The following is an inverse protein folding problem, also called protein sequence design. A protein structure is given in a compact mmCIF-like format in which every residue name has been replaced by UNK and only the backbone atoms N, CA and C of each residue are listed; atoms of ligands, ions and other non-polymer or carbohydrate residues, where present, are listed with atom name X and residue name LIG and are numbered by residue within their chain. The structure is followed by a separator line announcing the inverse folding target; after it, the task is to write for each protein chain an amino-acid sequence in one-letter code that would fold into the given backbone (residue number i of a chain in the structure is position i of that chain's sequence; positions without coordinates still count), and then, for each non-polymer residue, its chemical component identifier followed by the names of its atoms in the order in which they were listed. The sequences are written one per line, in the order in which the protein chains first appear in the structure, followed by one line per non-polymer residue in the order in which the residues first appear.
data_IF_181886511857
#
_entry.id   IF_181886511857
#
_cell.length_a   1.000
_cell.length_b   1.000
_cell.length_c   1.000
_cell.angle_alpha   90.00
_cell.angle_beta   90.00
_cell.angle_gamma   90.00
#
_symmetry.space_group_name_H-M   'P 1'
#
loop_
_entity.id
_entity.type
_entity.pdbx_description
1 polymer ?
#
# COMPACT_ATOMS: atom_id res chain seq x y z
N UNK A 1 7.29 7.47 13.11
CA UNK A 1 8.01 7.76 14.25
C UNK A 1 8.66 6.58 14.79
N UNK A 2 8.16 5.49 15.55
CA UNK A 2 8.67 4.50 15.87
C UNK A 2 10.25 3.67 15.34
N UNK A 3 8.92 3.29 14.17
CA UNK A 3 9.51 1.90 13.65
C UNK A 3 10.95 2.94 12.77
N UNK A 4 11.14 3.86 13.01
CA UNK A 4 12.00 4.39 12.12
C UNK A 4 13.45 4.67 13.02
N UNK A 5 12.75 5.23 14.07
CA UNK A 5 13.88 5.41 15.45
C UNK A 5 14.62 3.80 15.74
N UNK A 6 13.71 2.97 15.54
CA UNK A 6 14.41 1.62 15.85
C UNK A 6 14.78 0.42 14.68
N UNK A 7 14.58 1.02 13.47
CA UNK A 7 15.32 1.05 12.28
C UNK A 7 16.58 1.57 12.20
N UNK A 8 16.86 2.70 12.48
CA UNK A 8 17.64 3.86 12.32
C UNK A 8 18.85 3.27 13.37
N UNK A 9 18.41 3.49 14.73
CA UNK A 9 19.10 3.93 16.01
C UNK A 9 19.25 3.12 17.23
N UNK A 10 18.20 2.09 17.08
CA UNK A 10 18.60 1.11 18.13
C UNK A 10 18.97 -0.34 17.31
N UNK A 11 17.98 -0.99 16.62
CA UNK A 11 18.35 -2.11 16.16
C UNK A 11 19.61 -2.47 15.63
N UNK A 12 20.21 -1.99 14.77
CA UNK A 12 21.48 -1.92 14.62
C UNK A 12 22.45 -1.76 15.51
N UNK A 13 22.43 -1.05 16.40
CA UNK A 13 23.37 -1.20 17.86
C UNK A 13 23.29 -2.44 18.74
N UNK A 14 22.07 -2.71 18.89
CA UNK A 14 21.66 -3.80 19.78
C UNK A 14 21.97 -5.50 18.40
N UNK A 15 21.98 -5.18 17.29
CA UNK A 15 22.29 -6.24 16.65
C UNK A 15 23.65 -6.46 16.44
N UNK A 16 24.44 -5.10 16.44
CA UNK A 16 25.92 -5.48 16.50
C UNK A 16 27.04 -6.08 17.62
N UNK A 17 26.28 -5.93 19.09
CA UNK A 17 26.34 -6.23 20.30
C UNK A 17 25.89 -7.44 20.86
N UNK A 18 24.57 -7.78 20.54
CA UNK A 18 24.12 -9.11 21.24
C UNK A 18 24.52 -10.14 20.38
N UNK A 19 25.14 -11.29 21.56
CA UNK A 19 25.38 -12.34 21.35
C UNK A 19 24.26 -13.61 21.08
N UNK A 20 23.30 -13.59 21.99
CA UNK A 20 21.77 -13.77 21.50
C UNK A 20 21.54 -13.66 19.94
N UNK A 21 21.41 -12.51 19.17
CA UNK A 21 21.30 -12.26 18.20
C UNK A 21 21.58 -12.81 17.49
N UNK A 22 23.27 -13.43 17.40
CA UNK A 22 23.79 -13.94 16.01
C UNK A 22 23.26 -15.67 16.76
N UNK A 23 23.06 -16.16 17.11
CA UNK A 23 22.37 -17.41 17.69
C UNK A 23 21.10 -17.66 17.10
N UNK A 24 20.19 -16.97 17.31
CA UNK A 24 18.87 -16.97 17.62
C UNK A 24 18.48 -16.49 15.79
N UNK A 25 19.30 -15.66 15.21
CA UNK A 25 18.46 -14.91 13.88
C UNK A 25 17.90 -15.77 12.72
N UNK A 26 17.73 -16.47 12.70
CA UNK A 26 16.75 -17.68 12.08
C UNK A 26 15.94 -18.14 12.79
N UNK A 27 15.91 -18.19 14.19
CA UNK A 27 14.30 -18.58 14.43
C UNK A 27 13.27 -18.07 15.49
N UNK A 28 13.99 -17.25 15.86
CA UNK A 28 12.88 -16.48 16.96
C UNK A 28 12.83 -14.70 17.07
N UNK A 29 13.91 -13.88 16.27
CA UNK A 29 14.01 -12.85 16.03
C UNK A 29 14.02 -12.24 14.91
N UNK A 30 13.09 -12.66 14.02
CA UNK A 30 13.20 -12.28 12.52
C UNK A 30 12.32 -10.83 12.66
N UNK A 31 11.60 -11.04 13.03
CA UNK A 31 10.48 -9.81 13.41
C UNK A 31 11.42 -8.53 14.32
N UNK A 32 12.47 -8.47 14.91
CA UNK A 32 13.70 -7.69 14.99
C UNK A 32 14.14 -7.43 14.13
N UNK A 33 14.53 -7.49 13.04
CA UNK A 33 15.57 -7.28 12.03
C UNK A 33 14.87 -5.39 11.25
N UNK A 34 16.22 -4.80 11.35
CA UNK A 34 15.82 -3.18 10.83
C UNK A 34 14.98 -3.02 9.48
N UNK A 35 15.19 -4.50 8.71
CA UNK A 35 13.98 -4.24 7.58
C UNK A 35 12.42 -4.67 7.56
N UNK A 36 12.30 -5.55 8.69
CA UNK A 36 10.50 -5.33 8.73
C UNK A 36 10.62 -3.74 9.79
N UNK A 37 11.50 -3.51 10.57
CA UNK A 37 10.96 -1.80 11.27
C UNK A 37 10.84 -0.77 9.98
N UNK A 38 11.70 -0.68 8.80
CA UNK A 38 11.47 0.54 8.06
C UNK A 38 10.75 -0.47 6.89
N UNK A 39 10.55 -1.17 6.69
CA UNK A 39 9.26 -2.03 6.23
C UNK A 39 7.59 -1.76 6.90
N UNK A 40 7.76 -1.68 7.85
CA UNK A 40 6.41 -1.12 8.76
C UNK A 40 6.38 0.14 9.06
N UNK A 41 7.75 1.28 9.03
CA UNK A 41 7.34 2.43 8.58
C UNK A 41 6.34 3.10 7.39
N UNK A 42 6.98 2.54 6.26
CA UNK A 42 6.36 2.66 4.92
C UNK A 42 4.71 2.22 4.56
N UNK A 43 4.23 1.32 5.48
CA UNK A 43 3.21 0.68 5.86
C UNK A 43 2.44 1.62 6.40
N UNK A 44 2.89 2.32 7.68
CA UNK A 44 2.30 3.09 8.60
C UNK A 44 1.87 4.78 8.06
N UNK A 45 3.26 4.82 7.11
CA UNK A 45 2.54 6.10 6.09
C UNK A 45 1.74 6.27 5.31
N UNK A 46 1.44 4.89 4.80
CA UNK A 46 0.68 4.53 3.51
C UNK A 46 -1.11 5.22 4.18
N UNK A 47 -1.02 3.99 5.29
CA UNK A 47 -1.64 4.38 6.13
C UNK A 47 -2.33 5.97 6.75
N UNK A 48 -1.45 6.79 6.80
CA UNK A 48 -1.65 8.02 7.79
C UNK A 48 -1.86 9.20 6.20
N UNK A 49 -1.31 8.85 5.26
CA UNK A 49 -1.96 9.68 3.90
C UNK A 49 -3.43 8.65 3.45
N UNK A 50 -3.91 7.72 3.44
CA UNK A 50 -5.11 7.03 3.19
C UNK A 50 -6.27 7.89 3.98
N UNK A 51 -5.79 8.17 5.26
CA UNK A 51 -6.80 9.43 6.65
C UNK A 51 -6.65 10.25 5.97
N UNK A 52 -5.76 11.27 5.47
CA UNK A 52 -5.11 12.53 4.54
C UNK A 52 -6.42 12.86 3.78
N UNK A 53 -6.56 11.07 3.02
CA UNK A 53 -7.35 11.34 1.79
C UNK A 53 -8.67 11.06 1.82
N UNK A 54 -9.10 10.58 2.97
CA UNK A 54 -10.59 10.09 3.43
C UNK A 54 -10.91 11.18 4.49
N UNK A 55 -10.13 12.23 5.19
CA UNK A 55 -10.73 13.16 5.70
C UNK A 55 -10.93 14.70 4.46
N UNK A 56 -9.80 14.46 3.65
CA UNK A 56 -10.76 15.73 2.41
C UNK A 56 -11.28 14.93 2.05
N UNK A 57 -11.65 13.97 1.44
CA UNK A 57 -13.08 13.48 0.94
C UNK A 57 -14.52 13.73 1.86
N UNK A 58 -14.32 13.68 2.90
CA UNK A 58 -15.31 13.77 3.98
C UNK A 58 -15.83 15.45 4.18
N UNK A 59 -15.08 16.28 3.86
CA UNK A 59 -14.96 17.75 3.70
C UNK A 59 -16.02 18.63 2.81
N UNK A 60 -17.19 18.97 3.17
CA UNK A 60 -18.77 19.39 2.34
C UNK A 60 -17.47 20.31 1.47
N UNK A 61 -17.98 20.39 0.28
CA UNK A 61 -17.59 20.94 -1.07
C UNK A 61 -16.68 20.40 -2.22
N UNK A 62 -16.46 20.84 -3.21
CA UNK A 62 -15.53 20.26 -4.25
C UNK A 62 -14.12 20.09 -3.65
N UNK A 63 -13.30 18.66 -3.93
CA UNK A 63 -12.17 18.75 -3.39
C UNK A 63 -10.85 18.94 -4.41
N UNK A 64 -9.36 19.17 -4.01
CA UNK A 64 -8.93 19.60 -4.72
C UNK A 64 -8.00 17.77 -5.54
N UNK A 65 -9.39 18.14 -6.60
CA UNK A 65 -8.38 16.78 -7.14
C UNK A 65 -7.08 15.98 -7.56
N UNK A 66 -5.85 17.36 -7.98
CA UNK A 66 -5.02 17.05 -8.28
C UNK A 66 -4.05 16.83 -6.52
N UNK A 67 -4.41 17.21 -5.89
CA UNK A 67 -3.54 17.16 -4.39
C UNK A 67 -4.24 15.32 -3.92
N UNK A 68 -5.34 14.82 -4.55
CA UNK A 68 -5.91 13.67 -4.10
C UNK A 68 -5.39 12.72 -5.00
N UNK A 69 -5.21 12.89 -5.91
CA UNK A 69 -4.44 12.34 -7.47
C UNK A 69 -3.08 11.70 -6.45
N UNK A 70 -2.17 13.04 -6.34
CA UNK A 70 -0.74 12.50 -5.32
C UNK A 70 -0.87 12.16 -4.60
N UNK A 71 -1.93 12.37 -3.56
CA UNK A 71 -1.51 11.61 -2.79
C UNK A 71 -2.07 10.01 -2.89
N UNK A 72 -3.19 9.88 -3.21
CA UNK A 72 -3.30 8.10 -3.79
C UNK A 72 -2.10 7.37 -4.67
N UNK A 73 -1.31 8.41 -5.38
CA UNK A 73 -0.07 7.82 -6.08
C UNK A 73 0.81 7.40 -5.34
N UNK A 74 0.64 8.08 -4.12
CA UNK A 74 1.80 8.48 -2.97
C UNK A 74 1.51 7.03 -1.84
N UNK A 75 0.09 7.11 -1.61
CA UNK A 75 0.14 5.66 -1.22
C UNK A 75 0.44 4.28 -1.89
N UNK A 76 -0.05 4.38 -2.97
CA UNK A 76 0.61 3.41 -3.70
C UNK A 76 1.90 2.95 -3.50
N UNK A 77 2.86 3.84 -4.04
CA UNK A 77 4.18 3.79 -3.51
C UNK A 77 4.45 3.51 -2.54
N UNK A 78 4.35 3.94 -1.26
CA UNK A 78 4.63 3.67 0.26
C UNK A 78 3.99 2.09 0.27
N UNK A 79 3.06 1.84 -0.15
CA UNK A 79 3.10 0.27 -0.27
C UNK A 79 3.35 -0.78 -1.15
N UNK A 80 4.21 -0.23 -2.29
CA UNK A 80 4.71 -0.75 -3.31
C UNK A 80 6.63 -1.02 -1.91
N UNK A 81 6.92 0.00 -1.64
CA UNK A 81 8.11 0.35 -0.92
C UNK A 81 7.57 -0.80 0.39
N UNK A 82 7.01 -0.76 0.78
CA UNK A 82 6.39 -1.85 2.12
C UNK A 82 6.84 -3.10 1.37
N UNK A 83 6.36 -3.51 0.82
CA UNK A 83 6.25 -5.08 -0.31
C UNK A 83 7.99 -5.47 -0.73
N UNK A 84 8.66 -4.24 -1.15
CA UNK A 84 9.33 -4.69 -1.67
C UNK A 84 10.86 -4.64 -0.60
N UNK A 85 10.63 -4.13 0.00
CA UNK A 85 11.57 -3.73 1.19
C UNK A 85 11.26 -4.97 2.54
N UNK A 86 10.12 -5.43 2.27
CA UNK A 86 9.62 -6.62 2.94
C UNK A 86 10.78 -8.08 2.57
N UNK A 87 10.07 -7.95 1.28
CA UNK A 87 10.91 -9.02 0.33
C UNK A 87 12.44 -9.61 0.09
N UNK A 88 13.09 -8.10 0.19
CA UNK A 88 14.24 -7.88 -0.04
C UNK A 88 15.38 -8.08 1.29
N UNK A 89 14.95 -7.86 2.24
CA UNK A 89 15.35 -7.28 3.64
C UNK A 89 15.44 -8.62 4.84
N UNK A 90 14.33 -8.98 4.54
CA UNK A 90 13.22 -10.24 5.53
C UNK A 90 12.58 -11.42 4.38
N UNK A 91 13.87 -12.30 4.40
CA UNK A 91 12.47 -13.24 2.92
C UNK A 91 11.80 -14.04 4.47
N UNK A 92 12.46 -14.75 5.04
CA UNK A 92 12.04 -15.31 6.78
C UNK A 92 11.55 -14.79 7.19
N UNK A 93 10.90 -13.62 7.40
CA UNK A 93 9.70 -12.92 7.97
C UNK A 93 9.04 -13.08 6.85
N UNK A 94 8.83 -12.59 6.13
CA UNK A 94 7.45 -12.69 4.83
C UNK A 94 7.12 -13.72 4.68
N UNK A 95 8.02 -15.13 4.71
CA UNK A 95 6.91 -16.73 5.07
C UNK A 95 6.06 -16.43 6.07
N UNK A 96 5.93 -16.05 7.43
CA UNK A 96 5.56 -15.53 8.33
C UNK A 96 4.31 -15.46 8.11
N UNK A 97 4.18 -14.08 7.60
CA UNK A 97 3.04 -13.50 7.44
C UNK A 97 1.80 -14.02 6.53
N UNK A 98 0.90 -13.76 7.31
CA UNK A 98 -0.70 -13.91 6.83
C UNK A 98 -0.65 -13.71 5.21
N UNK A 99 -0.95 -14.95 4.69
CA UNK A 99 -0.76 -14.51 2.65
C UNK A 99 -2.40 -13.61 2.52
N UNK A 100 -3.21 -13.62 3.54
CA UNK A 100 -4.81 -12.88 3.18
C UNK A 100 -4.35 -11.43 3.49
N UNK A 101 -3.35 -11.09 4.36
CA UNK A 101 -2.45 -9.52 4.45
C UNK A 101 -1.57 -8.86 3.25
N UNK A 102 -1.33 -10.34 2.45
CA UNK A 102 -0.39 -10.04 1.41
C UNK A 102 -1.19 -9.47 0.62
N UNK A 103 -2.71 -10.52 0.35
CA UNK A 103 -3.74 -10.13 -1.30
C UNK A 103 -4.23 -8.73 -0.30
N UNK A 104 -4.61 -8.60 0.60
CA UNK A 104 -5.04 -7.02 1.24
C UNK A 104 -4.03 -5.74 0.90
N UNK A 105 -2.71 -6.02 1.09
CA UNK A 105 -2.09 -5.16 0.32
C UNK A 105 -1.95 -5.16 -0.90
N UNK A 106 -1.71 -5.68 -1.86
CA UNK A 106 -2.32 -5.79 -3.20
C UNK A 106 -3.25 -5.44 -3.89
N UNK A 107 -4.16 -5.49 -3.40
CA UNK A 107 -5.54 -5.09 -3.62
C UNK A 107 -6.09 -3.25 -3.43
N UNK A 108 -5.23 -3.06 -2.05
CA UNK A 108 -4.82 -1.53 -1.30
C UNK A 108 -3.89 -1.06 -2.73
N UNK A 109 -2.59 -1.17 -3.10
CA UNK A 109 -1.99 -0.88 -4.15
C UNK A 109 -2.54 -0.31 -5.54
N UNK A 110 -3.43 -1.45 -5.81
CA UNK A 110 -3.83 -1.58 -6.93
C UNK A 110 -5.51 -0.52 -7.05
N UNK A 111 -5.99 -0.47 -6.32
CA UNK A 111 -7.26 0.35 -5.49
C UNK A 111 -6.48 2.05 -5.66
N UNK A 112 -5.06 2.34 -5.27
CA UNK A 112 -5.11 3.76 -4.86
C UNK A 112 -4.22 3.70 -6.28
N UNK A 113 -3.98 3.09 -6.78
CA UNK A 113 -3.19 3.49 -8.43
C UNK A 113 -4.58 3.61 -9.13
N UNK A 114 -5.61 3.10 -8.93
CA UNK A 114 -6.78 3.71 -10.02
C UNK A 114 -7.49 4.90 -9.35
N UNK A 115 -7.35 5.41 -8.23
CA UNK A 115 -7.81 6.17 -7.23
C UNK A 115 -7.14 7.60 -8.04
N UNK A 116 -6.15 7.12 -8.04
CA UNK A 116 -4.70 8.57 -8.27
C UNK A 116 -5.34 8.54 -9.57
N UNK A 117 -5.34 7.61 -10.97
CA UNK A 117 -5.73 7.67 -12.33
C UNK A 117 -6.89 8.73 -12.03
N UNK A 118 -7.99 8.17 -11.33
CA UNK A 118 -9.55 9.13 -11.49
C UNK A 118 -9.21 10.33 -10.90
N UNK A 119 -8.95 10.69 -9.76
CA UNK A 119 -8.97 11.94 -9.45
C UNK A 119 -7.74 12.87 -10.25
N UNK A 120 -6.55 12.52 -10.98
CA UNK A 120 -5.90 13.15 -12.58
C UNK A 120 -6.85 13.16 -13.48
N UNK A 121 -7.56 12.44 -13.63
CA UNK A 121 -8.75 12.76 -14.76
C UNK A 121 -9.72 13.53 -14.07
N UNK A 122 -10.21 13.97 -12.84
CA UNK A 122 -10.85 14.78 -12.19
C UNK A 122 -10.80 16.19 -12.27
N UNK A 123 -9.40 16.62 -12.39
CA UNK A 123 -8.26 17.40 -11.88
C UNK A 123 -8.57 18.06 -13.44
N UNK A 124 -7.71 17.23 -14.49
CA UNK A 124 -7.88 17.33 -16.03
C UNK A 124 -9.03 17.95 -16.47
N UNK A 125 -10.58 17.26 -16.09
CA UNK A 125 -11.58 17.45 -16.73
C UNK A 125 -12.17 18.88 -16.29
N UNK A 126 -11.79 19.43 -15.21
CA UNK A 126 -11.89 20.90 -14.68
C UNK A 126 -11.27 21.70 -15.20
N UNK A 127 -9.96 21.59 -16.14
CA UNK A 127 -9.24 22.23 -16.96
C UNK A 127 -9.44 22.29 -17.92
N UNK A 128 -10.30 21.60 -18.27
CA UNK A 128 -10.94 21.58 -19.89
C UNK A 128 -10.15 20.48 -20.92
N UNK A 129 -9.06 20.02 -19.90
CA UNK A 129 -8.60 18.77 -21.09
C UNK A 129 -9.15 17.73 -21.37
N UNK A 130 -10.77 17.72 -21.87
CA UNK A 130 -11.37 16.53 -21.97
C UNK A 130 -10.79 15.03 -22.61
N UNK A 131 -9.60 15.24 -23.51
CA UNK A 131 -9.48 14.22 -24.54
C UNK A 131 -8.89 12.88 -23.14
N UNK A 132 -8.13 14.28 -22.70
CA UNK A 132 -6.50 13.50 -21.43
C UNK A 132 -7.34 13.27 -20.21
N UNK A 133 -8.71 13.56 -20.08
CA UNK A 133 -9.34 13.25 -18.51
C UNK A 133 -9.87 11.81 -19.20
N UNK A 134 -10.57 11.86 -20.52
CA UNK A 134 -11.51 10.75 -20.77
C UNK A 134 -10.33 9.69 -20.58
N UNK A 135 -9.12 9.73 -21.32
CA UNK A 135 -8.13 8.56 -21.13
C UNK A 135 -7.65 7.67 -19.67
N UNK A 136 -7.25 8.84 -19.18
CA UNK A 136 -7.12 8.80 -17.57
C UNK A 136 -8.17 7.90 -17.24
N UNK A 137 -9.76 8.19 -16.86
CA UNK A 137 -10.58 8.15 -16.09
C UNK A 137 -10.94 6.44 -16.66
N UNK A 138 -10.91 6.71 -18.40
CA UNK A 138 -10.92 5.07 -18.86
C UNK A 138 -9.76 3.72 -18.20
N UNK A 139 -8.69 4.26 -18.19
CA UNK A 139 -7.73 3.59 -17.39
C UNK A 139 -7.67 3.27 -16.01
N UNK A 140 -8.34 4.62 -15.19
CA UNK A 140 -8.91 3.88 -13.56
C UNK A 140 -9.78 3.16 -13.79
N UNK A 141 -10.46 3.28 -14.31
CA UNK A 141 -12.12 2.65 -14.63
C UNK A 141 -11.33 0.79 -14.37
N UNK A 142 -10.05 0.32 -15.84
CA UNK A 142 -9.30 -1.14 -16.16
C UNK A 142 -8.86 -0.98 -15.12
N UNK A 143 -7.98 -0.16 -14.51
CA UNK A 143 -6.78 -0.88 -13.50
C UNK A 143 -8.16 -0.98 -11.92
N UNK A 144 -9.32 -0.32 -12.33
CA UNK A 144 -10.21 -1.10 -10.96
C UNK A 144 -11.06 -2.26 -11.33
N UNK A 145 -11.11 -2.99 -12.72
CA UNK A 145 -11.74 -3.73 -12.99
C UNK A 145 -10.72 -4.77 -12.07
N UNK A 146 -11.67 -6.20 -11.89
CA UNK A 146 -11.46 -7.58 -11.41
C UNK A 146 -10.50 -8.67 -12.51
N UNK A 147 -8.86 -8.53 -11.88
CA UNK A 147 -8.28 -9.03 -13.17
C UNK A 147 -8.78 -10.53 -13.36
N UNK A 148 -9.00 -10.80 -14.52
CA UNK A 148 -9.05 -12.30 -14.96
C UNK A 148 -8.33 -13.41 -14.49
N UNK A 149 -6.51 -13.23 -14.40
CA UNK A 149 -5.72 -14.16 -14.09
C UNK A 149 -4.60 -13.30 -12.81
N UNK A 150 -4.36 -14.32 -11.85
CA UNK A 150 -3.32 -13.50 -10.96
C UNK A 150 -2.25 -12.88 -11.40
N UNK A 151 -1.93 -12.72 -12.71
CA UNK A 151 -1.03 -11.97 -12.81
C UNK A 151 -1.57 -10.67 -14.08
N UNK A 152 -2.68 -10.97 -13.67
CA UNK A 152 -3.67 -9.92 -14.54
C UNK A 152 -3.24 -8.62 -14.18
N UNK A 153 -3.68 -7.33 -14.93
CA UNK A 153 -3.64 -6.48 -14.19
C UNK A 153 -5.70 -6.09 -13.99
N UNK A 154 -5.57 -5.36 -12.74
CA UNK A 154 -6.52 -5.05 -11.79
C UNK A 154 -6.90 -5.48 -10.48
N UNK A 155 -8.00 -5.86 -9.79
CA UNK A 155 -7.89 -6.01 -8.62
C UNK A 155 -7.98 -7.54 -8.44
N UNK A 156 -7.36 -8.01 -7.73
CA UNK A 156 -7.44 -9.23 -7.11
C UNK A 156 -9.28 -9.60 -7.06
N UNK A 157 -9.28 -11.00 -7.27
CA UNK A 157 -10.93 -11.56 -7.11
C UNK A 157 -11.37 -11.63 -5.95
N UNK A 158 -12.66 -11.27 -5.39
CA UNK A 158 -13.56 -11.25 -4.18
C UNK A 158 -14.48 -12.93 -4.38
N UNK A 159 -13.43 -13.77 -4.72
CA UNK A 159 -14.16 -14.85 -4.68
C UNK A 159 -15.13 -15.08 -2.73
N UNK A 160 -16.31 -15.50 -2.58
CA UNK A 160 -16.25 -16.45 -1.27
C UNK A 160 -15.76 -17.05 -0.42
N UNK A 161 -14.29 -17.52 -0.71
CA UNK A 161 -13.47 -18.11 -0.26
C UNK A 161 -12.42 -17.17 0.15
N UNK A 162 -12.48 -16.24 -0.60
CA UNK A 162 -11.33 -14.39 -0.35
C UNK A 162 -11.48 -14.07 0.67
N UNK A 163 -10.41 -13.84 1.41
CA UNK A 163 -9.80 -12.81 2.75
C UNK A 163 -10.65 -11.48 2.32
N UNK A 164 -10.99 -11.00 1.21
CA UNK A 164 -11.53 -9.51 0.46
C UNK A 164 -12.75 -10.31 0.90
N UNK A 165 -13.89 -11.01 0.86
CA UNK A 165 -15.53 -10.73 1.17
C UNK A 165 -15.78 -10.33 1.95
N UNK A 166 -15.02 -9.82 3.05
CA UNK A 166 -15.49 -8.87 4.15
C UNK A 166 -15.49 -7.13 3.39
N UNK A 167 -14.77 -7.29 2.47
CA UNK A 167 -15.49 -5.93 1.89
C UNK A 167 -16.66 -6.13 0.49
N UNK A 168 -16.76 -7.02 0.35
CA UNK A 168 -18.19 -7.33 -0.48
C UNK A 168 -19.14 -6.51 -0.12
N UNK A 169 -19.60 -5.64 0.69
CA UNK A 169 -20.62 -5.64 0.83
C UNK A 169 -20.25 -3.61 0.87
N UNK A 170 -19.08 -3.59 0.59
CA UNK A 170 -18.72 -1.82 0.34
C UNK A 170 -18.52 -1.85 -0.97
N UNK A 171 -18.56 -2.98 -1.67
CA UNK A 171 -18.14 -2.91 -3.50
C UNK A 171 -19.38 -2.98 -4.18
N UNK A 172 -20.45 -3.27 -3.48
CA UNK A 172 -21.89 -3.58 -4.15
C UNK A 172 -22.71 -2.31 -4.25
#
# INVERSE_FOLDING_TARGET
GIFQYLGEDVLPNWMANSAQHAELENETLAETRVGVCLAMQHLYMAMAQQMAVATVLAKPGTPNYALLGKLSSGIAAELETFVTTFRSKNPVHMSRIDPSFLTLITFLINIQHSLGLYFLGRSLWLNCEYGVAIAAISEATVAARTRTTPTGRGLPEIESTSPLQSLSPELS
#
